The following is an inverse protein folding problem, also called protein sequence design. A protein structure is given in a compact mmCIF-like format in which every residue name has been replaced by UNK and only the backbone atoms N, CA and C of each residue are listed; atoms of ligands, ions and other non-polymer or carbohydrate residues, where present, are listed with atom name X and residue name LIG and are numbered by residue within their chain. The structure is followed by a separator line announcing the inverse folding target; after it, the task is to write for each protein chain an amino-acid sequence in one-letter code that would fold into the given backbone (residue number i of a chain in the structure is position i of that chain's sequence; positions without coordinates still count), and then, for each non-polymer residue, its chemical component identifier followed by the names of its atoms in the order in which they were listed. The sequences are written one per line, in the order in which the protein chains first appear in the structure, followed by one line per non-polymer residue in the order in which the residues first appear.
data_IF_719775662816
#
_entry.id   IF_719775662816
#
_cell.length_a   1.000
_cell.length_b   1.000
_cell.length_c   1.000
_cell.angle_alpha   90.00
_cell.angle_beta   90.00
_cell.angle_gamma   90.00
#
_symmetry.space_group_name_H-M   'P 1'
#
loop_
_entity.id
_entity.type
_entity.pdbx_description
1 polymer ?
#
# COMPACT_ATOMS: atom_id res chain seq x y z
N UNK A 1 -13.30 0.62 28.81
CA UNK A 1 -11.51 0.60 28.30
C UNK A 1 -11.66 0.64 27.24
N UNK A 2 -10.57 1.24 26.25
CA UNK A 2 -10.31 1.49 24.95
C UNK A 2 -8.97 0.08 24.87
N UNK A 3 -8.88 -0.66 24.05
CA UNK A 3 -7.65 -1.43 23.94
C UNK A 3 -6.85 -1.73 22.27
N UNK A 4 -7.29 -1.07 21.49
CA UNK A 4 -6.37 -0.83 20.45
C UNK A 4 -6.76 0.84 20.14
N UNK A 5 -6.21 1.50 18.79
CA UNK A 5 -6.44 2.87 18.18
C UNK A 5 -5.89 2.63 17.27
N UNK A 6 -6.55 3.41 15.71
CA UNK A 6 -5.68 3.20 14.88
C UNK A 6 -5.76 4.80 14.33
N UNK A 7 -4.90 5.25 13.58
CA UNK A 7 -4.89 6.80 13.75
C UNK A 7 -4.66 6.75 11.54
N UNK A 8 -5.75 7.52 11.42
CA UNK A 8 -5.32 7.19 9.43
C UNK A 8 -5.65 9.01 9.34
N UNK A 9 -5.57 9.19 7.87
CA UNK A 9 -5.12 10.27 6.93
C UNK A 9 -5.84 9.85 5.64
N UNK A 10 -6.79 10.73 5.10
CA UNK A 10 -7.16 10.76 3.20
C UNK A 10 -6.65 11.96 3.15
N UNK A 11 -5.44 12.18 2.03
CA UNK A 11 -5.07 13.30 1.60
C UNK A 11 -4.95 13.29 -0.41
N UNK A 12 -5.24 14.39 -0.73
CA UNK A 12 -5.16 14.82 -2.20
C UNK A 12 -3.13 14.62 -2.62
N UNK A 13 -3.38 13.90 -3.02
CA UNK A 13 -1.37 13.97 -3.43
C UNK A 13 -0.86 13.14 -4.57
N UNK A 14 0.04 14.09 -5.80
CA UNK A 14 0.05 13.82 -7.06
C UNK A 14 -0.89 12.89 -7.89
N UNK A 15 -1.63 13.77 -7.92
CA UNK A 15 -3.40 13.53 -8.58
C UNK A 15 -3.95 12.30 -8.19
N UNK A 16 -3.57 11.89 -7.30
CA UNK A 16 -4.37 10.64 -6.39
C UNK A 16 -4.83 10.54 -4.85
N UNK A 17 -5.97 10.32 -4.58
CA UNK A 17 -6.46 10.24 -3.18
C UNK A 17 -5.78 8.85 -2.62
N UNK A 18 -4.40 9.72 -1.67
CA UNK A 18 -3.91 8.60 -1.22
C UNK A 18 -4.62 8.21 0.36
N UNK A 19 -4.78 6.96 0.65
CA UNK A 19 -4.91 6.73 2.70
C UNK A 19 -3.08 6.58 3.20
N UNK A 20 -3.66 7.31 3.94
CA UNK A 20 -2.27 6.80 4.87
C UNK A 20 -2.43 6.39 6.40
N UNK A 21 -2.07 5.09 7.02
CA UNK A 21 -2.15 4.45 8.27
C UNK A 21 -0.55 5.30 9.14
N UNK A 22 -1.42 6.15 10.00
CA UNK A 22 0.27 6.65 10.52
C UNK A 22 0.34 5.87 11.96
N UNK A 23 -0.42 5.10 12.32
CA UNK A 23 -0.51 4.87 13.75
C UNK A 23 -1.66 3.40 13.84
N UNK A 24 -0.99 2.54 14.07
CA UNK A 24 -2.15 1.10 14.96
C UNK A 24 -1.58 0.57 16.38
N UNK A 25 -2.18 0.67 17.06
CA UNK A 25 -1.49 -0.13 18.23
C UNK A 25 -2.78 -0.76 19.08
N UNK A 26 -2.82 -2.13 19.47
CA UNK A 26 -3.15 -3.03 20.26
C UNK A 26 -2.97 -3.46 21.44
N UNK A 27 -3.65 -3.15 22.94
CA UNK A 27 -2.87 -4.15 24.13
C UNK A 27 -2.84 -5.22 23.68
N UNK A 28 -1.31 -5.38 24.79
CA UNK A 28 -0.48 -6.73 24.03
C UNK A 28 -1.36 -8.03 24.62
N UNK A 29 -2.12 -7.70 25.87
CA UNK A 29 -2.75 -8.68 26.39
C UNK A 29 -4.47 -9.11 25.38
N UNK A 30 -4.63 -8.33 24.61
CA UNK A 30 -5.55 -8.39 23.29
C UNK A 30 -5.03 -8.54 22.27
N UNK A 31 -4.02 -8.98 21.84
CA UNK A 31 -3.50 -8.96 20.87
C UNK A 31 -3.90 -10.53 20.08
N UNK A 32 -3.81 -10.85 18.69
CA UNK A 32 -3.93 -12.05 17.81
C UNK A 32 -5.62 -12.56 18.51
N UNK A 33 -6.56 -11.50 18.44
CA UNK A 33 -7.92 -11.37 18.68
C UNK A 33 -8.48 -10.87 17.25
N UNK A 34 -7.48 -10.51 16.18
CA UNK A 34 -8.37 -10.23 15.00
C UNK A 34 -8.66 -8.96 15.55
N UNK A 35 -8.18 -7.75 16.35
CA UNK A 35 -8.81 -6.38 16.76
C UNK A 35 -7.87 -5.54 15.57
N UNK A 36 -6.45 -6.08 15.37
CA UNK A 36 -5.43 -4.50 14.35
C UNK A 36 -6.18 -5.39 13.48
N UNK A 37 -6.65 -6.27 12.39
CA UNK A 37 -7.05 -6.50 11.05
C UNK A 37 -8.41 -6.01 11.23
N UNK A 38 -9.30 -5.78 12.17
CA UNK A 38 -10.86 -5.46 11.63
C UNK A 38 -10.43 -3.69 12.20
N UNK A 39 -9.47 -3.39 12.78
CA UNK A 39 -9.70 -1.56 12.68
C UNK A 39 -8.79 -1.24 11.24
N UNK A 40 -7.97 -1.80 10.81
CA UNK A 40 -7.46 -1.51 9.30
C UNK A 40 -8.40 -1.97 8.16
N UNK A 41 -9.08 -2.59 8.41
CA UNK A 41 -10.37 -2.88 7.36
C UNK A 41 -11.34 -2.13 7.65
N UNK A 42 -11.66 -1.59 8.97
CA UNK A 42 -12.79 -0.23 8.61
C UNK A 42 -12.01 0.86 8.44
N UNK A 43 -11.26 0.82 8.46
CA UNK A 43 -10.39 2.18 7.94
C UNK A 43 -10.10 2.17 6.47
N UNK A 44 -9.79 1.08 5.58
CA UNK A 44 -9.42 0.95 4.03
C UNK A 44 -10.67 0.65 4.08
N UNK A 45 -11.96 -0.04 4.10
CA UNK A 45 -13.03 0.60 3.79
C UNK A 45 -13.56 1.92 3.75
N UNK A 46 -13.46 3.07 4.95
CA UNK A 46 -13.57 3.88 4.87
C UNK A 46 -13.31 4.99 3.75
N UNK A 47 -11.88 4.74 3.85
CA UNK A 47 -11.11 5.28 2.56
C UNK A 47 -11.79 4.84 1.14
N UNK A 48 -12.12 3.76 0.97
CA UNK A 48 -12.52 3.40 -0.31
C UNK A 48 -14.00 4.04 -0.49
N UNK A 49 -14.88 4.46 0.30
CA UNK A 49 -16.20 4.73 0.28
C UNK A 49 -15.48 6.62 -0.06
N UNK A 50 -14.78 7.10 0.43
CA UNK A 50 -13.96 8.22 0.01
C UNK A 50 -12.93 8.22 -0.93
N UNK A 51 -13.07 7.25 -2.42
CA UNK A 51 -12.12 7.16 -3.47
C UNK A 51 -10.90 7.31 -3.38
N UNK A 52 -10.70 7.19 -2.41
CA UNK A 52 -9.14 6.76 -2.09
C UNK A 52 -8.51 5.33 -2.94
N UNK A 53 -7.46 5.94 -3.90
CA UNK A 53 -6.53 4.88 -5.28
C UNK A 53 -5.85 4.05 -4.55
N UNK A 54 -5.58 4.28 -3.22
CA UNK A 54 -4.17 3.98 -2.90
C UNK A 54 -4.23 3.83 -0.87
N UNK A 55 -3.98 2.35 -0.22
CA UNK A 55 -3.54 3.28 1.39
C UNK A 55 -1.94 3.00 1.56
N UNK A 56 -1.71 3.56 2.08
CA UNK A 56 -0.12 3.44 2.22
C UNK A 56 0.49 3.35 3.65
N UNK A 57 1.40 2.92 4.35
CA UNK A 57 2.07 3.03 5.81
C UNK A 57 3.49 2.56 5.67
N UNK A 58 4.22 2.88 6.70
CA UNK A 58 5.54 2.49 6.64
C UNK A 58 5.84 1.78 7.84
N UNK A 59 6.30 0.67 7.67
CA UNK A 59 6.79 -0.34 9.31
C UNK A 59 8.45 -1.27 9.13
N UNK A 60 8.93 -0.47 9.82
CA UNK A 60 10.30 -1.29 10.50
C UNK A 60 10.41 -2.58 10.04
N UNK A 61 11.65 -2.69 9.49
CA UNK A 61 11.86 -4.07 8.52
C UNK A 61 11.81 -5.56 9.18
N UNK A 62 12.08 -5.33 10.59
CA UNK A 62 12.11 -6.52 11.63
C UNK A 62 10.64 -6.29 12.31
N UNK A 63 9.98 -5.51 12.05
CA UNK A 63 8.40 -5.89 12.55
C UNK A 63 7.99 -6.79 11.76
N UNK A 64 7.77 -8.22 12.11
CA UNK A 64 7.62 -9.20 11.48
C UNK A 64 5.89 -9.59 11.70
N UNK A 65 5.37 -8.94 12.92
CA UNK A 65 4.10 -9.19 13.10
C UNK A 65 2.72 -7.97 12.14
N UNK A 66 3.71 -6.91 12.29
CA UNK A 66 3.24 -5.90 11.29
C UNK A 66 3.21 -5.81 9.98
N UNK A 67 4.24 -6.66 9.48
CA UNK A 67 4.51 -7.09 8.12
C UNK A 67 3.40 -8.18 7.91
N UNK A 68 3.49 -9.27 8.54
CA UNK A 68 2.26 -10.62 8.65
C UNK A 68 0.92 -9.89 8.35
N UNK A 69 0.54 -8.47 9.17
CA UNK A 69 -0.64 -8.32 9.56
C UNK A 69 -1.11 -7.82 8.23
N UNK A 70 -0.45 -6.93 7.73
CA UNK A 70 -0.40 -5.77 6.29
C UNK A 70 -0.43 -6.73 5.06
N UNK A 71 0.59 -7.65 4.84
CA UNK A 71 1.07 -8.34 3.99
C UNK A 71 -0.95 -9.29 3.70
N UNK A 72 -1.04 -9.89 4.82
CA UNK A 72 -2.65 -10.59 4.77
C UNK A 72 -3.70 -9.82 4.63
N UNK A 73 -3.49 -8.83 4.45
CA UNK A 73 -4.86 -7.53 4.72
C UNK A 73 -4.29 -7.39 2.74
N UNK A 74 -3.74 -7.73 1.71
CA UNK A 74 -3.11 -7.49 0.84
C UNK A 74 -2.15 -6.68 0.49
N UNK A 75 -1.93 -5.72 1.47
CA UNK A 75 -0.60 -5.24 1.11
C UNK A 75 0.57 -5.23 0.85
N UNK A 76 1.00 -4.90 -0.44
CA UNK A 76 2.24 -5.03 -0.83
C UNK A 76 3.62 -4.39 -0.34
N UNK A 77 5.13 -5.06 -0.31
CA UNK A 77 6.15 -3.85 -0.61
C UNK A 77 6.26 -2.92 -1.64
N UNK A 78 6.37 -2.13 -1.12
CA UNK A 78 6.51 -1.01 -2.34
C UNK A 78 7.74 -0.54 -2.71
N UNK A 79 8.40 -0.05 -1.49
CA UNK A 79 9.32 0.31 -1.22
C UNK A 79 10.11 0.16 0.24
N UNK A 80 11.62 -0.21 -0.21
CA UNK A 80 12.64 0.04 1.18
C UNK A 80 12.65 1.45 1.12
N UNK A 81 12.79 1.89 2.66
CA UNK A 81 13.27 3.17 2.96
C UNK A 81 14.56 3.02 4.02
N UNK A 82 15.84 3.46 3.68
CA UNK A 82 17.04 3.14 4.20
C UNK A 82 16.96 4.39 5.46
N UNK A 83 17.62 3.49 6.84
CA UNK A 83 17.44 4.15 7.84
C UNK A 83 16.46 5.44 8.32
N UNK A 84 15.13 4.62 7.69
CA UNK A 84 13.93 5.68 8.67
C UNK A 84 13.51 6.17 9.67
N UNK A 85 13.93 5.23 10.77
CA UNK A 85 13.62 5.36 11.50
C UNK A 85 14.70 5.74 12.63
N UNK A 86 14.33 6.43 13.53
CA UNK A 86 15.60 6.95 14.54
C UNK A 86 16.64 6.25 14.82
N UNK A 87 16.14 4.90 15.16
CA UNK A 87 17.24 3.53 15.52
C UNK A 87 17.99 3.48 14.55
N UNK A 88 17.93 3.88 13.37
CA UNK A 88 18.37 3.59 12.06
C UNK A 88 18.24 2.28 11.37
N UNK A 89 17.13 1.74 11.77
CA UNK A 89 16.76 0.40 11.29
C UNK A 89 15.59 1.29 9.43
N UNK A 90 15.57 0.34 8.66
CA UNK A 90 15.16 0.79 7.70
C UNK A 90 13.69 0.46 8.15
N UNK A 91 12.39 0.95 7.17
CA UNK A 91 11.26 0.91 6.79
C UNK A 91 11.19 0.32 5.56
N UNK A 92 10.03 -0.42 5.24
CA UNK A 92 9.40 -1.04 4.18
C UNK A 92 8.08 -0.31 4.29
N UNK A 93 7.87 0.84 2.94
CA UNK A 93 6.84 1.33 2.68
C UNK A 93 5.72 0.30 1.93
N UNK A 94 4.81 -0.08 2.73
CA UNK A 94 3.48 -0.96 1.95
C UNK A 94 2.58 0.16 1.59
N UNK A 95 1.84 -0.87 0.82
CA UNK A 95 0.63 -0.25 0.05
C UNK A 95 -0.57 -1.43 -0.50
N UNK A 96 -1.56 -1.09 -0.32
CA UNK A 96 -2.78 -1.44 -0.76
C UNK A 96 -3.30 -0.80 -1.95
N UNK A 97 -3.09 -1.05 -3.12
CA UNK A 97 -3.80 -0.44 -4.15
C UNK A 97 -5.78 -0.54 -4.11
N UNK A 98 -6.40 0.32 -4.15
CA UNK A 98 -7.97 -0.07 -4.07
C UNK A 98 -8.70 -0.05 -5.86
N UNK A 99 -8.26 0.79 -6.59
CA UNK A 99 -8.45 1.15 -7.82
C UNK A 99 -7.12 0.64 -9.01
N UNK A 100 -7.58 -0.11 -10.00
CA UNK A 100 -6.84 -0.38 -10.62
C UNK A 100 -5.66 0.37 -10.62
N UNK A 101 -4.20 0.54 -10.80
CA UNK A 101 -3.38 1.51 -11.32
C UNK A 101 -3.55 1.62 -13.09
N UNK A 102 -3.67 2.62 -13.07
CA UNK A 102 -3.78 3.22 -14.44
C UNK A 102 -3.34 2.77 -15.20
N UNK A 103 -4.34 1.97 -16.36
CA UNK A 103 -3.81 1.20 -17.48
C UNK A 103 -2.71 1.34 -18.29
N UNK A 104 -1.30 0.74 -17.60
CA UNK A 104 0.13 0.73 -18.56
C UNK A 104 -0.13 0.57 -19.62
N UNK A 105 -1.23 -0.28 -20.15
CA UNK A 105 -1.41 -1.32 -21.43
C UNK A 105 -2.30 -0.50 -22.61
N UNK A 106 -2.63 0.47 -21.73
CA UNK A 106 -3.90 1.00 -22.95
C UNK A 106 -3.42 1.80 -24.00
N UNK A 107 -2.21 2.63 -23.17
CA UNK A 107 -1.43 3.39 -24.27
C UNK A 107 -0.76 3.01 -25.51
N UNK A 108 -0.16 1.67 -25.44
CA UNK A 108 0.55 1.10 -26.35
C UNK A 108 -0.68 0.80 -27.58
N UNK A 109 -1.77 0.48 -27.48
CA UNK A 109 -2.81 0.03 -28.21
C UNK A 109 -3.84 0.67 -29.01
N UNK A 110 -3.71 2.20 -28.92
CA UNK A 110 -3.96 3.08 -29.72
C UNK A 110 -3.20 4.33 -30.70
N UNK A 111 -1.80 3.47 -30.95
CA UNK A 111 -1.03 4.31 -31.67
C UNK A 111 -0.28 3.61 -32.52
N UNK A 112 -0.46 2.59 -32.83
CA UNK A 112 -0.07 1.34 -33.88
C UNK A 112 -1.11 0.71 -34.83
N UNK A 113 -1.96 2.12 -35.56
CA UNK A 113 -2.72 1.31 -36.65
C UNK A 113 -2.27 2.45 -38.01
N UNK A 114 -0.34 2.82 -38.55
CA UNK A 114 -0.34 3.04 -39.15
C UNK A 114 1.34 3.02 -39.27
N UNK A 115 1.85 2.26 -40.57
CA UNK A 115 3.17 2.12 -40.95
C UNK A 115 3.47 0.62 -40.63
N UNK A 116 3.02 -0.52 -41.79
CA UNK A 116 4.03 -1.85 -41.85
C UNK A 116 5.55 -1.22 -42.20
N UNK A 117 6.07 -1.62 -41.94
CA UNK A 117 7.33 -2.57 -42.29
C UNK A 117 8.80 -2.75 -41.90
N UNK A 118 9.55 -3.79 -41.66
CA UNK A 118 11.05 -3.97 -41.66
C UNK A 118 11.57 -3.74 -39.72
N UNK A 119 12.01 -4.73 -39.68
CA UNK A 119 13.52 -4.95 -39.33
C UNK A 119 13.41 -6.55 -38.29
N UNK A 120 13.67 -8.06 -39.33
CA UNK A 120 14.31 -9.12 -39.03
C UNK A 120 15.64 -8.87 -37.74
N UNK A 121 15.78 -9.75 -37.20
CA UNK A 121 17.26 -10.39 -36.67
C UNK A 121 17.45 -10.03 -35.23
N UNK A 122 17.56 -11.36 -34.38
CA UNK A 122 18.47 -11.33 -34.23
C UNK A 122 18.26 -10.45 -32.39
N UNK A 123 17.70 -11.83 -31.21
CA UNK A 123 19.33 -12.11 -30.43
C UNK A 123 18.40 -13.19 -29.28
N UNK A 124 19.34 -13.77 -28.91
CA UNK A 124 19.63 -15.41 -28.13
C UNK A 124 18.53 -14.57 -26.71
#
# INVERSE_FOLDING_TARGET
RCVGVIICKLDYHNNSYRGYIAMLAVDKEYRKRKIGSTLVKMVVNKMKEQNADEVVLETEKTNTGALGLYEYLGFIRDKRLPRYYLNGVDAFRLKLFLKDPPNLLQNNLSSNNDNINEYEDTYI
#
